data_IF_424538629453
#
_entry.id   IF_424538629453
#
_cell.length_a   1.000
_cell.length_b   1.000
_cell.length_c   1.000
_cell.angle_alpha   90.00
_cell.angle_beta   90.00
_cell.angle_gamma   90.00
#
_symmetry.space_group_name_H-M   'P 1'
#
loop_
_entity.id
_entity.type
_entity.pdbx_description
1 polymer ?
#
# COMPACT_ATOMS: atom_id res chain seq x y z
N UNK A 1 -16.17 13.02 -20.64
CA UNK A 1 -16.15 12.28 -19.41
C UNK A 1 -16.35 12.87 -18.33
N UNK A 2 -15.89 13.59 -17.70
CA UNK A 2 -15.88 14.25 -16.55
C UNK A 2 -17.47 14.63 -16.26
N UNK A 3 -18.67 15.16 -17.34
CA UNK A 3 -19.66 15.50 -16.77
C UNK A 3 -20.53 14.61 -16.35
N UNK A 4 -20.17 13.34 -16.97
CA UNK A 4 -21.41 12.49 -16.34
C UNK A 4 -21.16 11.78 -15.29
N UNK A 5 -19.91 11.99 -15.43
CA UNK A 5 -19.54 10.86 -13.56
C UNK A 5 -20.03 12.03 -12.38
N UNK A 6 -19.50 13.53 -12.60
CA UNK A 6 -20.06 14.50 -11.65
C UNK A 6 -21.82 14.25 -11.01
N UNK A 7 -22.43 14.21 -12.85
CA UNK A 7 -24.09 13.97 -11.93
C UNK A 7 -24.24 12.43 -11.20
N UNK A 8 -23.77 11.53 -11.62
CA UNK A 8 -24.30 10.14 -10.71
C UNK A 8 -23.91 10.49 -9.42
N UNK A 9 -22.47 11.49 -9.18
CA UNK A 9 -22.05 11.81 -7.85
C UNK A 9 -23.06 12.81 -7.25
N UNK A 10 -23.67 13.56 -8.13
CA UNK A 10 -24.39 14.66 -7.55
C UNK A 10 -25.64 14.08 -7.07
N UNK A 11 -25.81 13.41 -7.94
CA UNK A 11 -27.23 11.94 -7.71
C UNK A 11 -27.65 11.85 -6.54
N UNK A 12 -25.78 10.62 -5.96
CA UNK A 12 -26.25 9.76 -5.20
C UNK A 12 -25.85 10.06 -3.92
N UNK A 13 -25.33 11.74 -4.10
CA UNK A 13 -25.28 12.74 -2.79
C UNK A 13 -26.83 13.39 -2.87
N UNK A 14 -27.46 13.58 -3.85
CA UNK A 14 -28.54 13.91 -3.22
C UNK A 14 -29.83 12.83 -2.68
N UNK A 15 -29.36 11.61 -3.30
CA UNK A 15 -30.64 10.31 -2.89
C UNK A 15 -29.60 9.96 -1.13
N UNK A 16 -28.87 10.43 -0.69
CA UNK A 16 -28.49 10.18 0.55
C UNK A 16 -28.00 11.00 1.52
N UNK A 17 -28.19 12.77 1.24
CA UNK A 17 -28.32 13.40 2.06
C UNK A 17 -29.29 14.53 2.02
N UNK A 18 -30.47 14.67 2.65
CA UNK A 18 -31.41 15.43 2.48
C UNK A 18 -30.66 16.88 2.57
N UNK A 19 -29.81 17.22 2.47
CA UNK A 19 -28.72 18.51 3.17
C UNK A 19 -28.26 19.40 1.43
N UNK A 20 -28.86 20.27 1.15
CA UNK A 20 -28.67 20.50 -0.01
C UNK A 20 -27.04 21.48 0.02
N UNK A 21 -26.58 21.61 1.44
CA UNK A 21 -25.64 22.27 1.60
C UNK A 21 -23.78 21.05 1.71
N UNK A 22 -24.72 19.89 2.01
CA UNK A 22 -23.20 19.07 2.22
C UNK A 22 -23.00 18.85 0.54
N UNK A 23 -23.87 18.77 -0.13
CA UNK A 23 -23.58 18.36 -1.65
C UNK A 23 -22.47 19.22 -2.19
N UNK A 24 -22.08 20.33 -2.00
CA UNK A 24 -21.20 21.35 -2.60
C UNK A 24 -19.72 20.53 -1.60
N UNK A 25 -19.80 20.56 -1.01
CA UNK A 25 -18.31 20.15 0.06
C UNK A 25 -17.90 18.67 -0.42
N UNK A 26 -19.34 17.87 -0.84
CA UNK A 26 -19.03 16.25 -1.07
C UNK A 26 -18.57 16.52 -2.53
N UNK A 27 -18.94 17.34 -3.31
CA UNK A 27 -18.22 17.70 -5.07
C UNK A 27 -17.13 17.80 -4.86
N UNK A 28 -16.79 18.97 -4.04
CA UNK A 28 -15.23 19.63 -4.02
C UNK A 28 -14.47 18.70 -3.45
N UNK A 29 -14.78 17.82 -2.70
CA UNK A 29 -13.96 16.82 -1.85
C UNK A 29 -13.88 15.72 -2.92
N UNK A 30 -14.89 15.53 -3.78
CA UNK A 30 -14.53 14.07 -4.90
C UNK A 30 -13.40 14.61 -5.75
N UNK A 31 -14.13 16.20 -6.04
CA UNK A 31 -13.15 16.81 -7.04
C UNK A 31 -11.31 16.75 -6.97
N UNK A 32 -11.16 16.95 -5.72
CA UNK A 32 -10.05 17.43 -5.19
C UNK A 32 -9.42 15.84 -4.96
N UNK A 33 -9.92 14.61 -4.40
CA UNK A 33 -9.75 13.39 -4.26
C UNK A 33 -9.38 12.75 -5.33
N UNK A 34 -10.08 13.00 -6.19
CA UNK A 34 -10.00 12.11 -7.62
C UNK A 34 -8.33 12.91 -8.40
N UNK A 35 -8.47 13.69 -8.64
CA UNK A 35 -7.31 15.05 -9.30
C UNK A 35 -6.12 14.72 -8.28
N UNK A 36 -6.25 14.69 -6.72
CA UNK A 36 -4.75 14.45 -6.29
C UNK A 36 -4.27 12.98 -6.78
N UNK A 37 -4.99 11.79 -6.63
CA UNK A 37 -5.04 10.41 -7.27
C UNK A 37 -4.44 10.59 -8.47
N UNK A 38 -4.91 11.35 -9.36
CA UNK A 38 -5.27 11.00 -10.66
C UNK A 38 -3.60 11.91 -11.29
N UNK A 39 -3.53 12.84 -10.34
CA UNK A 39 -2.40 13.78 -10.60
C UNK A 39 -0.94 12.65 -10.35
N UNK A 40 -1.05 11.98 -9.34
CA UNK A 40 0.51 10.84 -8.74
C UNK A 40 0.36 10.03 -9.59
N UNK A 41 -0.30 9.32 -10.67
CA UNK A 41 -0.51 8.47 -11.79
C UNK A 41 -0.43 9.29 -12.81
N UNK A 42 0.09 10.61 -12.98
CA UNK A 42 0.71 11.21 -14.28
C UNK A 42 2.30 11.33 -13.41
N UNK A 43 2.65 11.71 -12.58
CA UNK A 43 3.77 11.83 -11.88
C UNK A 43 4.28 10.38 -11.90
N UNK A 44 3.94 9.54 -11.90
CA UNK A 44 4.42 8.09 -12.01
C UNK A 44 4.47 8.07 -13.44
N UNK A 45 3.85 7.83 -14.08
CA UNK A 45 4.56 7.73 -15.57
C UNK A 45 5.55 9.24 -16.57
N UNK A 46 5.90 9.94 -15.53
CA UNK A 46 6.80 10.52 -16.20
C UNK A 46 8.29 10.25 -15.63
N UNK A 47 8.03 9.86 -14.08
CA UNK A 47 8.97 9.30 -13.63
C UNK A 47 9.43 7.73 -13.92
N UNK A 48 8.68 7.16 -14.86
CA UNK A 48 9.07 5.80 -15.28
C UNK A 48 9.58 6.04 -16.79
N UNK A 49 8.75 6.84 -17.43
CA UNK A 49 9.05 7.53 -18.67
C UNK A 49 10.89 8.20 -18.15
N UNK A 50 11.04 8.79 -17.50
CA UNK A 50 12.69 9.34 -17.29
C UNK A 50 13.36 8.42 -16.71
N UNK A 51 13.53 7.33 -16.27
CA UNK A 51 13.56 6.16 -15.62
C UNK A 51 14.04 5.20 -16.58
N UNK A 52 13.34 5.32 -17.63
CA UNK A 52 13.92 4.26 -18.89
C UNK A 52 14.52 5.08 -19.88
N UNK A 53 14.64 6.47 -19.81
CA UNK A 53 15.21 7.44 -21.35
C UNK A 53 13.86 7.09 -22.29
N UNK A 54 12.62 6.99 -22.06
CA UNK A 54 11.26 7.32 -22.79
C UNK A 54 10.90 8.87 -22.95
N UNK A 55 10.52 9.44 -23.86
CA UNK A 55 10.42 10.32 -24.25
C UNK A 55 8.81 10.11 -24.66
N UNK A 56 8.11 10.91 -23.99
CA UNK A 56 6.71 11.14 -24.40
C UNK A 56 6.16 11.72 -25.46
N UNK A 57 5.72 11.77 -26.34
CA UNK A 57 4.76 12.31 -27.59
C UNK A 57 4.27 14.00 -27.65
N UNK A 58 4.14 14.31 -26.37
CA UNK A 58 3.49 15.22 -26.38
C UNK A 58 5.15 16.70 -25.81
N UNK A 59 6.16 16.01 -25.43
CA UNK A 59 7.22 16.79 -25.73
C UNK A 59 7.61 16.85 -26.99
N UNK A 60 7.32 16.40 -28.15
CA UNK A 60 8.10 16.45 -29.10
C UNK A 60 7.85 17.76 -29.97
N UNK A 61 8.85 18.95 -30.17
CA UNK A 61 8.56 20.20 -30.45
C UNK A 61 8.90 19.84 -31.98
N UNK A 62 8.43 20.72 -32.90
CA UNK A 62 8.30 20.59 -34.34
C UNK A 62 10.09 21.16 -34.39
N UNK A 63 10.96 21.00 -35.50
CA UNK A 63 12.24 21.63 -35.93
C UNK A 63 12.14 21.87 -37.17
N UNK A 64 12.99 22.87 -37.60
CA UNK A 64 12.79 23.13 -38.82
C UNK A 64 13.38 22.12 -39.72
N UNK A 65 14.16 21.17 -39.83
CA UNK A 65 14.76 20.43 -40.09
C UNK A 65 14.91 18.85 -39.62
N UNK A 66 14.07 17.60 -40.21
CA UNK A 66 14.01 16.17 -39.58
C UNK A 66 15.19 15.99 -39.16
N UNK A 67 16.57 16.05 -39.28
CA UNK A 67 17.44 15.60 -39.00
C UNK A 67 18.00 16.38 -38.05
N UNK A 68 17.46 17.01 -37.10
CA UNK A 68 17.49 17.67 -36.15
C UNK A 68 16.74 17.18 -35.18
N UNK A 69 15.91 15.92 -35.51
CA UNK A 69 15.44 15.02 -34.32
C UNK A 69 16.05 14.12 -33.96
N UNK A 70 17.52 13.82 -34.47
CA UNK A 70 18.52 12.48 -34.13
C UNK A 70 19.27 13.26 -33.23
N UNK A 71 19.45 14.75 -33.46
CA UNK A 71 20.63 15.72 -32.68
C UNK A 71 20.81 15.34 -31.23
N UNK A 72 21.68 15.16 -30.32
CA UNK A 72 21.62 15.19 -29.24
C UNK A 72 21.31 16.49 -28.42
N UNK A 73 21.48 17.47 -28.82
CA UNK A 73 20.66 18.55 -28.48
C UNK A 73 19.17 18.29 -28.28
N UNK A 74 18.63 18.01 -29.37
CA UNK A 74 17.33 17.82 -29.40
C UNK A 74 16.85 16.90 -27.76
N UNK A 75 17.68 15.88 -27.83
CA UNK A 75 17.12 14.76 -27.01
C UNK A 75 17.62 15.16 -26.03
N UNK A 76 18.13 16.26 -25.70
CA UNK A 76 18.84 16.91 -24.44
C UNK A 76 17.75 17.64 -23.32
N UNK A 77 17.30 18.42 -25.17
CA UNK A 77 16.00 19.77 -24.75
C UNK A 77 14.91 18.81 -24.06
N UNK A 78 14.61 17.86 -24.71
CA UNK A 78 13.29 17.13 -24.55
C UNK A 78 13.64 16.03 -22.83
N UNK A 79 14.66 16.13 -22.74
CA UNK A 79 15.41 15.58 -20.99
C UNK A 79 14.78 16.61 -20.33
N UNK A 80 15.18 18.03 -20.63
CA UNK A 80 14.99 18.82 -20.10
C UNK A 80 13.31 19.41 -19.55
N UNK A 81 13.01 19.53 -21.04
CA UNK A 81 11.52 19.47 -20.66
C UNK A 81 10.70 18.62 -19.74
N UNK A 82 11.18 17.25 -19.98
CA UNK A 82 10.60 15.69 -18.95
C UNK A 82 10.74 16.37 -17.46
N UNK A 83 11.73 16.68 -16.87
CA UNK A 83 12.55 17.39 -15.89
C UNK A 83 11.19 18.69 -15.31
N UNK A 84 11.12 19.16 -16.22
CA UNK A 84 10.34 20.48 -15.67
C UNK A 84 8.99 20.30 -15.63
N UNK A 85 8.42 19.69 -16.81
CA UNK A 85 7.58 18.65 -16.58
C UNK A 85 7.13 17.90 -15.22
N UNK A 86 8.01 17.04 -15.11
CA UNK A 86 7.55 16.51 -13.50
C UNK A 86 7.59 17.94 -12.18
N UNK A 87 8.70 18.26 -12.18
CA UNK A 87 8.89 19.13 -11.59
C UNK A 87 7.40 20.32 -11.34
N UNK A 88 7.09 20.66 -12.71
CA UNK A 88 5.80 21.06 -12.78
C UNK A 88 4.54 20.23 -11.94
N UNK A 89 4.24 19.18 -12.33
CA UNK A 89 3.33 18.49 -11.75
C UNK A 89 3.46 17.74 -10.23
N UNK A 90 5.16 17.89 -9.53
CA UNK A 90 4.95 17.86 -8.26
C UNK A 90 4.24 19.27 -7.70
N UNK A 91 4.69 20.41 -8.11
CA UNK A 91 3.84 21.81 -7.49
C UNK A 91 2.61 21.60 -7.86
N UNK A 92 2.07 21.02 -8.88
CA UNK A 92 0.76 21.05 -8.89
C UNK A 92 0.01 20.20 -7.72
N UNK A 93 0.86 18.70 -7.65
CA UNK A 93 0.04 17.80 -6.30
C UNK A 93 -0.18 18.38 -5.43
N UNK A 94 1.15 19.53 -5.20
CA UNK A 94 1.19 20.13 -3.69
C UNK A 94 0.13 20.71 -3.41
N UNK A 95 -0.42 22.10 -4.56
CA UNK A 95 -1.51 22.25 -4.73
C UNK A 95 -2.52 21.74 -4.35
N UNK A 96 -2.88 20.98 -5.40
CA UNK A 96 -3.94 19.92 -5.15
C UNK A 96 -4.09 19.44 -3.91
N UNK A 97 -2.81 18.85 -3.09
CA UNK A 97 -2.78 18.40 -1.84
C UNK A 97 -3.34 19.14 -0.97
N UNK A 98 -3.22 20.26 -0.99
CA UNK A 98 -3.51 21.50 0.53
C UNK A 98 -4.99 21.68 0.01
N UNK A 99 -5.73 21.99 -1.48
CA UNK A 99 -6.74 22.00 -1.89
C UNK A 99 -8.03 20.65 -0.92
N UNK A 100 -7.12 19.37 -1.45
CA UNK A 100 -7.64 18.33 -0.74
C UNK A 100 -7.93 18.32 0.71
N UNK A 101 -6.66 18.46 1.26
CA UNK A 101 -6.73 18.88 2.53
C UNK A 101 -7.52 19.57 3.22
N UNK A 102 -8.16 21.06 2.86
CA UNK A 102 -8.54 21.58 3.41
C UNK A 102 -10.12 21.15 3.17
N UNK A 103 -10.65 20.48 2.00
CA UNK A 103 -12.13 19.77 1.74
C UNK A 103 -12.31 19.19 2.61
N UNK A 104 -11.08 18.30 3.26
CA UNK A 104 -11.14 17.04 3.98
C UNK A 104 -11.64 17.52 5.13
N UNK A 105 -11.10 18.50 5.85
CA UNK A 105 -11.09 19.48 7.02
C UNK A 105 -12.62 19.54 7.25
N UNK A 106 -12.56 20.73 6.25
CA UNK A 106 -14.38 21.27 6.13
C UNK A 106 -15.34 20.17 6.38
N UNK A 107 -15.04 19.05 5.44
CA UNK A 107 -16.14 18.16 5.53
C UNK A 107 -16.18 17.04 6.83
N UNK A 108 -14.98 16.98 7.53
CA UNK A 108 -15.35 16.43 9.10
C UNK A 108 -15.76 17.32 9.26
N UNK A 109 -15.55 18.67 10.26
CA UNK A 109 -16.00 19.65 10.71
C UNK A 109 -18.11 19.43 10.75
N UNK A 110 -18.01 19.53 9.61
CA UNK A 110 -19.99 19.49 9.07
C UNK A 110 -20.66 18.18 8.97
N UNK A 111 -19.92 16.80 9.17
CA UNK A 111 -20.46 15.18 9.17
C UNK A 111 -20.15 15.32 10.48
N UNK A 112 -21.05 14.19 11.15
CA UNK A 112 -20.73 13.25 11.92
C UNK A 112 -19.83 12.35 11.48
N UNK A 113 -18.91 11.40 12.19
CA UNK A 113 -17.59 10.36 12.11
C UNK A 113 -18.22 9.32 11.54
N UNK A 114 -19.53 8.91 11.83
CA UNK A 114 -20.43 7.81 10.83
C UNK A 114 -20.66 7.86 9.13
N UNK A 115 -21.39 9.20 8.86
CA UNK A 115 -21.44 9.80 7.96
C UNK A 115 -20.44 9.78 7.24
N UNK A 116 -19.13 10.80 7.43
CA UNK A 116 -18.46 10.71 6.79
C UNK A 116 -17.76 9.17 6.50
N UNK A 117 -17.78 8.40 7.18
CA UNK A 117 -16.83 7.09 6.92
C UNK A 117 -17.48 6.39 5.99
N UNK A 118 -18.80 6.26 5.84
CA UNK A 118 -19.70 5.93 4.42
C UNK A 118 -19.34 6.93 3.35
N UNK A 119 -19.24 7.95 3.94
CA UNK A 119 -19.21 8.13 2.35
C UNK A 119 -17.96 7.80 1.92
N UNK A 120 -16.69 8.24 2.73
CA UNK A 120 -15.31 7.41 2.51
C UNK A 120 -15.58 5.85 1.07
N UNK A 121 -16.54 5.22 1.79
CA UNK A 121 -16.71 4.05 0.92
C UNK A 121 -17.12 4.36 -0.23
N UNK A 122 -18.06 4.76 -0.57
CA UNK A 122 -18.54 5.16 -1.64
C UNK A 122 -17.87 5.69 -2.28
N UNK A 123 -16.86 6.60 -1.94
CA UNK A 123 -16.50 7.35 -2.68
C UNK A 123 -15.09 6.28 -3.28
N UNK A 124 -14.50 5.52 -2.76
CA UNK A 124 -13.86 4.31 -2.99
C UNK A 124 -14.42 3.82 -3.84
N UNK A 125 -15.67 3.37 -3.90
CA UNK A 125 -16.35 2.55 -5.02
C UNK A 125 -16.51 3.07 -6.28
N UNK A 126 -16.98 4.41 -5.88
CA UNK A 126 -16.99 5.72 -7.05
C UNK A 126 -15.59 6.00 -8.13
N UNK A 127 -14.50 6.29 -7.30
CA UNK A 127 -13.25 6.87 -7.75
C UNK A 127 -12.54 5.66 -8.46
N UNK A 128 -12.82 4.77 -7.77
CA UNK A 128 -11.34 3.30 -8.44
C UNK A 128 -11.97 3.18 -10.02
N UNK A 129 -13.37 2.85 -10.32
CA UNK A 129 -13.51 2.67 -11.91
C UNK A 129 -12.72 3.93 -13.11
N UNK A 130 -12.94 4.64 -11.88
CA UNK A 130 -12.21 6.38 -12.74
C UNK A 130 -10.52 6.48 -12.77
N UNK A 131 -10.03 5.89 -11.87
CA UNK A 131 -8.59 5.69 -11.54
C UNK A 131 -7.95 4.46 -12.20
N UNK A 132 -8.55 3.40 -12.22
CA UNK A 132 -8.00 2.41 -13.10
C UNK A 132 -8.42 2.64 -14.36
N UNK A 133 -9.30 3.02 -15.01
CA UNK A 133 -9.51 3.79 -16.73
C UNK A 133 -8.38 4.54 -16.65
N UNK A 134 -7.66 5.43 -16.09
CA UNK A 134 -7.04 6.66 -16.15
C UNK A 134 -5.27 5.71 -16.12
N UNK A 135 -5.04 4.75 -15.00
CA UNK A 135 -4.24 3.81 -14.83
C UNK A 135 -3.49 2.85 -16.58
N UNK A 136 -4.72 2.36 -16.63
CA UNK A 136 -4.80 1.78 -17.74
C UNK A 136 -4.34 2.26 -19.33
N UNK A 137 -5.32 3.51 -19.01
CA UNK A 137 -4.61 4.56 -20.05
C UNK A 137 -2.91 4.96 -19.97
N UNK A 138 -2.81 5.02 -19.01
CA UNK A 138 -1.31 4.90 -18.50
C UNK A 138 -0.39 4.25 -19.27
N UNK A 139 -0.77 2.51 -19.13
CA UNK A 139 -0.04 1.49 -19.14
C UNK A 139 -0.04 1.21 -20.57
N UNK A 140 -1.01 1.60 -21.07
CA UNK A 140 -0.95 1.55 -23.03
C UNK A 140 -0.27 2.68 -23.18
N UNK A 141 -0.36 4.09 -22.81
CA UNK A 141 0.92 4.77 -23.69
C UNK A 141 2.40 4.33 -23.29
N UNK A 142 2.56 4.00 -22.18
CA UNK A 142 3.92 3.45 -21.64
C UNK A 142 4.43 2.21 -22.97
N UNK A 143 3.24 1.10 -22.84
CA UNK A 143 3.40 0.11 -23.94
C UNK A 143 4.03 0.52 -25.28
N UNK A 144 3.05 2.06 -26.00
CA UNK A 144 3.50 2.37 -26.84
C UNK A 144 4.55 3.04 -27.06
N UNK A 145 4.88 3.43 -25.97
CA UNK A 145 6.97 3.74 -26.00
C UNK A 145 7.57 2.98 -26.17
N UNK A 146 7.53 1.82 -25.94
CA UNK A 146 8.15 0.28 -25.86
C UNK A 146 8.47 -0.47 -24.30
N UNK A 147 7.50 0.39 -22.85
CA UNK A 147 8.00 -0.22 -22.04
C UNK A 147 6.61 -1.23 -22.03
N UNK A 148 7.21 -2.90 -21.57
CA UNK A 148 6.16 -3.55 -21.58
C UNK A 148 5.77 -4.16 -19.79
N UNK A 149 6.29 -3.28 -18.81
CA UNK A 149 6.63 -3.59 -17.57
C UNK A 149 7.79 -4.44 -17.29
N UNK A 150 8.45 -3.65 -16.03
CA UNK A 150 9.25 -5.03 -15.47
C UNK A 150 8.64 -6.44 -15.41
N UNK A 151 8.82 -7.35 -16.19
CA UNK A 151 7.86 -8.93 -15.37
C UNK A 151 8.94 -9.08 -13.58
N UNK A 152 7.83 -8.67 -13.01
CA UNK A 152 8.32 -9.31 -12.19
C UNK A 152 8.19 -10.11 -11.88
N UNK A 153 9.95 -10.87 -11.25
CA UNK A 153 9.94 -12.68 -11.56
C UNK A 153 8.88 -12.59 -10.57
N UNK A 154 8.29 -14.19 -10.68
CA UNK A 154 6.80 -14.42 -10.40
C UNK A 154 7.65 -15.34 -9.14
N UNK A 155 7.69 -14.62 -8.07
CA UNK A 155 8.27 -15.00 -6.55
C UNK A 155 7.54 -15.82 -6.07
N UNK A 156 8.34 -16.92 -6.12
CA UNK A 156 7.24 -18.24 -5.34
C UNK A 156 6.68 -17.66 -3.77
N UNK A 157 5.12 -17.62 -3.79
CA UNK A 157 5.04 -17.27 -2.53
C UNK A 157 4.86 -18.47 -1.66
N UNK A 158 5.40 -19.43 -1.65
CA UNK A 158 5.64 -20.76 -0.81
C UNK A 158 6.75 -20.75 0.13
N UNK A 159 7.93 -19.59 -0.49
CA UNK A 159 9.05 -19.44 0.23
C UNK A 159 8.54 -19.07 1.67
N UNK A 160 7.12 -18.12 1.92
CA UNK A 160 6.96 -17.83 2.99
C UNK A 160 6.25 -18.30 3.90
N UNK A 161 7.18 -19.05 4.87
CA UNK A 161 6.35 -20.00 5.85
C UNK A 161 5.56 -19.06 7.34
N UNK A 162 4.77 -18.45 7.10
CA UNK A 162 3.84 -18.10 8.49
C UNK A 162 4.00 -19.01 9.57
N UNK A 163 4.85 -18.92 10.63
CA UNK A 163 4.82 -19.56 11.85
C UNK A 163 4.04 -19.30 13.03
N UNK A 164 3.26 -18.00 12.71
CA UNK A 164 2.89 -17.22 13.96
C UNK A 164 1.29 -16.89 13.35
N UNK A 165 0.29 -17.25 14.87
CA UNK A 165 -0.92 -17.28 14.46
C UNK A 165 -1.85 -15.66 13.75
N UNK A 166 -0.66 -14.54 14.11
CA UNK A 166 -1.53 -13.88 12.89
C UNK A 166 -1.22 -14.28 11.24
N UNK A 167 -2.34 -13.84 10.83
CA UNK A 167 -2.75 -13.80 9.39
C UNK A 167 -2.47 -12.74 8.61
N UNK A 168 -1.28 -12.81 7.93
CA UNK A 168 -0.40 -11.86 6.84
C UNK A 168 -1.42 -11.29 5.70
N UNK A 169 -1.26 -10.28 5.63
CA UNK A 169 -2.33 -10.03 4.09
C UNK A 169 -1.52 -10.43 3.05
N UNK A 170 -2.74 -10.39 1.70
CA UNK A 170 -1.59 -10.32 0.35
C UNK A 170 -0.04 -10.05 0.03
N UNK A 171 -0.34 -8.49 0.55
CA UNK A 171 1.11 -7.66 0.39
C UNK A 171 2.19 -7.67 0.89
N UNK A 172 1.59 -8.41 2.43
CA UNK A 172 2.78 -8.55 3.44
C UNK A 172 3.40 -9.74 2.93
N UNK A 173 2.71 -10.85 2.24
CA UNK A 173 3.32 -11.89 1.65
C UNK A 173 4.34 -12.11 0.83
N UNK A 174 3.52 -10.59 0.10
CA UNK A 174 4.51 -11.11 -1.31
C UNK A 174 5.40 -10.09 -1.16
N UNK A 175 5.60 -8.79 -0.07
CA UNK A 175 7.14 -7.74 0.38
C UNK A 175 8.05 -9.08 0.87
N UNK A 176 7.32 -10.09 1.99
CA UNK A 176 8.46 -11.16 2.60
C UNK A 176 8.88 -11.94 1.72
N UNK A 177 8.02 -12.30 0.55
CA UNK A 177 8.74 -13.75 -0.54
C UNK A 177 9.82 -12.52 -1.36
N UNK A 178 9.38 -11.46 -1.46
CA UNK A 178 10.24 -10.41 -2.33
C UNK A 178 11.62 -10.12 -1.52
N UNK A 179 11.33 -9.80 0.16
CA UNK A 179 12.49 -9.89 0.36
C UNK A 179 13.29 -10.01 1.22
N UNK A 180 13.56 -11.45 0.89
CA UNK A 180 14.18 -12.56 0.71
C UNK A 180 15.13 -12.51 -0.61
N UNK A 181 14.79 -12.42 -1.67
CA UNK A 181 15.87 -12.20 -2.70
C UNK A 181 16.38 -10.64 -2.59
N UNK A 182 16.36 -9.66 -2.06
CA UNK A 182 16.60 -8.70 -1.80
C UNK A 182 17.55 -8.70 -0.61
N UNK A 183 18.33 -9.96 -0.42
CA UNK A 183 19.84 -9.80 0.33
C UNK A 183 20.41 -8.27 0.04
N UNK A 184 20.19 -7.06 0.75
CA UNK A 184 21.41 -5.68 0.47
C UNK A 184 22.11 -6.12 1.84
N UNK A 185 23.20 -6.75 2.12
CA UNK A 185 24.65 -7.43 2.71
C UNK A 185 24.42 -5.19 3.39
N UNK A 186 24.35 -5.02 4.41
CA UNK A 186 25.12 -3.71 4.84
C UNK A 186 26.46 -4.13 5.27
N UNK A 187 26.79 -2.80 4.57
CA UNK A 187 28.52 -3.13 4.16
C UNK A 187 28.82 -2.89 5.50
N UNK A 188 28.21 -2.54 6.33
CA UNK A 188 28.62 -2.83 8.59
C UNK A 188 27.37 -3.98 8.67
N UNK A 189 27.78 -5.11 8.50
CA UNK A 189 27.18 -6.19 9.43
C UNK A 189 27.44 -6.25 10.68
N UNK A 190 26.81 -6.17 11.95
CA UNK A 190 27.47 -6.35 13.09
C UNK A 190 26.82 -7.75 13.61
N UNK A 191 28.12 -8.57 13.04
CA UNK A 191 27.76 -10.34 13.66
C UNK A 191 27.78 -10.70 14.71
N UNK A 192 28.71 -9.56 15.76
CA UNK A 192 28.76 -9.79 16.82
C UNK A 192 26.93 -9.58 18.04
N UNK A 193 26.66 -9.14 17.16
CA UNK A 193 25.43 -8.49 18.17
C UNK A 193 24.15 -9.73 17.19
N UNK A 194 24.68 -10.00 16.11
CA UNK A 194 23.31 -11.28 15.83
C UNK A 194 23.87 -12.30 15.95
N UNK A 195 25.21 -12.92 16.13
CA UNK A 195 25.39 -14.28 16.88
C UNK A 195 24.78 -14.35 18.40
N UNK A 196 25.07 -13.14 19.02
CA UNK A 196 24.61 -12.96 20.38
C UNK A 196 22.55 -12.88 20.49
N UNK A 197 22.26 -12.42 19.79
CA UNK A 197 20.54 -12.45 19.85
C UNK A 197 20.19 -13.99 19.22
N UNK A 198 21.31 -14.42 18.05
CA UNK A 198 20.41 -16.02 17.70
C UNK A 198 21.03 -16.48 19.03
N UNK A 199 21.96 -16.51 19.35
CA UNK A 199 22.30 -17.45 20.80
C UNK A 199 21.15 -17.59 21.92
N UNK A 200 20.54 -16.39 21.63
CA UNK A 200 19.78 -15.85 22.98
C UNK A 200 18.32 -16.40 22.95
N UNK A 201 18.18 -16.38 21.43
CA UNK A 201 17.07 -16.96 20.74
C UNK A 201 16.68 -18.72 20.96
N UNK A 202 18.05 -19.03 20.39
CA UNK A 202 18.42 -20.75 20.85
C UNK A 202 18.33 -21.00 22.39
N UNK A 203 18.55 -20.14 23.22
CA UNK A 203 18.57 -20.26 24.47
C UNK A 203 17.43 -20.48 25.16
N UNK A 204 16.55 -19.44 24.76
CA UNK A 204 15.44 -19.07 24.95
C UNK A 204 14.24 -20.52 24.21
N UNK A 205 14.82 -21.06 23.07
CA UNK A 205 13.75 -22.15 22.66
C UNK A 205 14.17 -23.06 23.41
N UNK A 206 15.60 -23.86 23.71
CA UNK A 206 16.05 -24.92 24.47
C UNK A 206 15.37 -24.69 25.89
N UNK A 207 15.33 -23.60 26.87
CA UNK A 207 14.91 -23.80 27.91
C UNK A 207 13.43 -23.51 27.95
N UNK A 208 12.45 -23.35 26.62
CA UNK A 208 10.68 -23.45 26.28
C UNK A 208 11.03 -25.14 26.81
N UNK A 209 12.05 -26.05 25.90
CA UNK A 209 11.78 -27.49 25.59
C UNK A 209 12.27 -28.41 27.36
N UNK A 210 13.29 -27.46 27.51
CA UNK A 210 13.71 -28.44 28.79
C UNK A 210 12.68 -27.74 29.64
N UNK A 211 11.75 -26.62 29.95
CA UNK A 211 10.27 -26.44 30.93
C UNK A 211 9.23 -27.75 30.50
N UNK A 212 8.97 -27.73 28.94
CA UNK A 212 8.28 -28.55 29.07
C UNK A 212 8.46 -30.15 29.10
N UNK A 213 9.96 -30.55 29.14
CA UNK A 213 10.57 -31.53 29.21
C UNK A 213 9.97 -32.30 30.85
N UNK A 214 10.69 -31.28 31.74
CA UNK A 214 10.17 -31.33 32.86
C UNK A 214 9.05 -31.10 33.54
N UNK A 215 8.42 -30.71 33.06
CA UNK A 215 6.51 -30.55 33.31
C UNK A 215 6.13 -32.01 32.61
N UNK A 216 6.38 -32.71 31.56
CA UNK A 216 5.83 -33.85 31.23
C UNK A 216 6.84 -35.06 32.28
N UNK A 217 7.49 -34.80 32.91
CA UNK A 217 8.32 -36.05 33.82
C UNK A 217 7.85 -36.03 35.36
N UNK A 218 7.18 -34.32 35.56
CA UNK A 218 6.23 -33.79 36.87
C UNK A 218 5.17 -34.90 36.91
N UNK A 219 3.72 -34.60 35.31
CA UNK A 219 3.12 -35.04 35.12
C UNK A 219 3.37 -36.86 35.24
N UNK A 220 4.63 -37.29 34.98
CA UNK A 220 4.24 -38.84 35.01
C UNK A 220 4.67 -39.10 36.12
N UNK A 221 5.18 -38.66 36.99
CA UNK A 221 5.66 -39.02 38.59
C UNK A 221 4.27 -38.91 39.01
N UNK A 222 3.65 -38.09 39.22
CA UNK A 222 2.13 -37.42 39.92
C UNK A 222 1.72 -38.74 39.40
N UNK A 223 1.18 -39.52 37.53
CA UNK A 223 0.35 -40.26 37.51
C UNK A 223 0.93 -41.53 37.65
N UNK A 224 2.30 -41.80 37.91
CA UNK A 224 2.72 -42.98 38.97
C UNK A 224 2.49 -43.47 40.42
N UNK A 225 1.71 -41.83 41.25
CA UNK A 225 1.72 -41.96 42.60
C UNK A 225 -0.11 -42.42 42.50
N UNK A 226 -0.50 -42.65 41.97
CA UNK A 226 -2.36 -43.76 42.60
C UNK A 226 -2.10 -45.28 41.97
N UNK A 227 -1.48 -45.85 42.66
CA UNK A 227 -2.06 -47.41 42.63
C UNK A 227 -3.32 -47.35 43.27
N UNK A 228 -4.30 -47.86 42.25
CA UNK A 228 -5.70 -47.99 42.64
C UNK A 228 -6.98 -46.97 42.49
N UNK A 229 -7.29 -46.81 41.71
CA UNK A 229 -8.21 -45.43 41.36
C UNK A 229 -9.41 -45.25 42.05
N UNK A 230 -9.19 -44.00 42.91
CA UNK A 230 -10.39 -43.40 43.40
C UNK A 230 -10.09 -42.02 42.90
N UNK A 231 -10.55 -41.26 41.93
CA UNK A 231 -10.57 -39.35 42.04
C UNK A 231 -11.34 -38.59 43.39
N UNK A 232 -10.25 -38.58 44.49
CA UNK A 232 -11.06 -37.85 45.10
C UNK A 232 -10.77 -36.43 45.33
N UNK A 233 -11.90 -35.70 44.83
CA UNK A 233 -12.43 -34.20 44.63
C UNK A 233 -11.87 -33.84 46.33
N UNK A 234 -10.98 -32.86 46.14
CA UNK A 234 -10.68 -32.26 47.39
C UNK A 234 -12.02 -30.72 47.38
N UNK A 235 -12.54 -31.51 48.99
CA UNK A 235 -13.45 -31.09 49.18
C UNK A 235 -13.58 -29.42 49.56
N UNK A 236 -12.64 -28.63 49.86
CA UNK A 236 -12.44 -27.55 50.27
C UNK A 236 -12.16 -26.81 48.89
N UNK A 237 -12.87 -26.65 48.00
CA UNK A 237 -12.60 -25.80 46.88
C UNK A 237 -14.45 -25.81 46.55
N UNK A 238 -15.07 -26.19 47.19
CA UNK A 238 -16.41 -25.94 47.07
C UNK A 238 -16.71 -25.27 47.83
N UNK A 239 -16.62 -23.41 48.20
CA UNK A 239 -17.48 -22.65 48.42
C UNK A 239 -17.55 -21.65 47.84
N UNK A 240 -18.57 -21.93 46.98
CA UNK A 240 -18.98 -20.35 46.78
C UNK A 240 -18.83 -19.06 47.75
N UNK A 241 -18.02 -17.83 47.25
CA UNK A 241 -18.83 -16.65 47.28
C UNK A 241 -18.36 -15.90 46.13
#
# INVERSE_FOLDING_TARGET
VAAADIVIIIIIAKKLFDHYYLEYYIVYYLHYSTTNKGVRLDIHYLKTCRSKDLIPGFLWFKTANDNLKSSPQYRESQRRLLNAEIDYKYQHHNNVKTSYETSLSLLKERCSESIFQQLQEILITVCKPILDKKKETIEKKLRALGYFGELKPKVDRDVVKNLSTRILSDDQIDCLAHGLDFGLLPKHFDNMNVAAHTERFFHNVTNIYQNQKALRDDMKKKDVTIPNGTRLLNSNELTLA
#
